data_IF_794531795018
#
_entry.id   IF_794531795018
#
_cell.length_a   1.000
_cell.length_b   1.000
_cell.length_c   1.000
_cell.angle_alpha   90.00
_cell.angle_beta   90.00
_cell.angle_gamma   90.00
#
_symmetry.space_group_name_H-M   'P 1'
#
loop_
_entity.id
_entity.type
_entity.pdbx_description
1 polymer ?
#
# COMPACT_ATOMS: atom_id res chain seq x y z
N UNK A 1 29.96 36.26 43.19
CA UNK A 1 29.57 36.36 42.33
C UNK A 1 28.87 34.98 41.66
N UNK A 2 27.93 34.11 42.22
CA UNK A 2 27.84 33.13 41.31
C UNK A 2 26.45 33.31 40.03
N UNK A 3 26.78 33.10 39.22
CA UNK A 3 25.49 33.09 37.81
C UNK A 3 25.26 31.62 37.57
N UNK A 4 23.68 31.48 38.44
CA UNK A 4 22.81 30.14 37.99
C UNK A 4 22.31 30.69 36.63
N UNK A 5 22.83 29.58 35.32
CA UNK A 5 22.46 29.65 34.27
C UNK A 5 21.35 28.64 34.07
N UNK A 6 20.11 29.01 33.82
CA UNK A 6 19.19 28.34 33.92
C UNK A 6 18.47 27.54 32.63
N UNK A 7 19.17 26.60 32.28
CA UNK A 7 19.08 25.34 31.09
C UNK A 7 17.44 25.26 31.19
N UNK A 8 16.72 26.30 30.65
CA UNK A 8 14.97 25.90 30.21
C UNK A 8 14.89 25.14 28.88
N UNK A 9 15.32 23.56 28.91
CA UNK A 9 15.20 22.76 27.49
C UNK A 9 13.95 22.79 27.92
N UNK A 10 13.28 23.19 26.91
CA UNK A 10 11.60 23.12 26.27
C UNK A 10 11.58 21.76 25.70
N UNK A 11 10.66 20.52 26.60
CA UNK A 11 10.21 19.73 26.27
C UNK A 11 9.20 19.68 24.34
N UNK A 12 9.89 20.32 23.84
CA UNK A 12 8.57 19.78 22.33
C UNK A 12 7.96 18.61 22.34
N UNK A 13 6.77 18.49 22.41
CA UNK A 13 6.07 17.12 22.32
C UNK A 13 6.18 16.69 21.07
N UNK A 14 6.27 15.41 20.76
CA UNK A 14 7.08 14.48 19.63
C UNK A 14 5.58 14.73 18.54
N UNK A 15 6.04 14.78 17.82
CA UNK A 15 4.81 14.53 16.26
C UNK A 15 3.88 13.81 16.93
N UNK A 16 2.33 13.66 17.20
CA UNK A 16 1.32 12.86 17.28
C UNK A 16 1.72 11.69 15.77
N UNK A 17 2.09 10.59 15.80
CA UNK A 17 1.72 9.66 15.10
C UNK A 17 0.32 9.25 14.63
N UNK A 18 0.25 9.64 13.36
CA UNK A 18 -1.16 9.67 12.50
C UNK A 18 -0.76 7.70 12.42
N UNK A 19 -1.92 7.03 12.90
CA UNK A 19 -2.18 6.05 13.06
C UNK A 19 -3.58 5.65 11.92
N UNK A 20 -3.47 4.97 11.02
CA UNK A 20 -4.62 4.76 10.59
C UNK A 20 -5.28 3.71 11.29
N UNK A 21 -6.75 4.25 10.93
CA UNK A 21 -8.31 3.64 11.45
C UNK A 21 -8.52 2.85 10.76
N UNK A 22 -8.67 1.15 10.77
CA UNK A 22 -9.62 0.95 9.98
C UNK A 22 -10.39 0.30 10.36
N UNK A 23 -11.53 0.48 9.91
CA UNK A 23 -13.00 0.16 10.27
C UNK A 23 -13.10 -1.89 9.58
N UNK A 24 -13.17 -2.16 10.78
CA UNK A 24 -13.43 -3.85 10.70
C UNK A 24 -14.55 -3.55 9.85
N UNK A 25 -14.77 -4.35 9.16
CA UNK A 25 -16.01 -4.75 8.02
C UNK A 25 -16.55 -6.11 8.65
N UNK A 26 -17.62 -6.37 9.53
CA UNK A 26 -17.78 -7.55 9.74
C UNK A 26 -19.44 -8.07 9.13
N UNK A 27 -19.81 -9.39 8.98
CA UNK A 27 -20.16 -10.12 8.62
C UNK A 27 -22.04 -10.47 9.49
N UNK A 28 -23.14 -10.86 8.88
CA UNK A 28 -23.99 -11.08 9.71
C UNK A 28 -23.82 -12.21 10.59
N UNK A 29 -22.67 -12.50 10.56
CA UNK A 29 -22.60 -13.57 11.68
C UNK A 29 -20.99 -13.19 12.59
N UNK A 30 -20.50 -11.45 12.38
CA UNK A 30 -20.11 -11.14 13.53
C UNK A 30 -18.28 -11.57 13.15
N UNK A 31 -17.73 -12.16 11.84
CA UNK A 31 -16.84 -12.20 11.54
C UNK A 31 -16.22 -11.25 10.60
N UNK A 32 -15.42 -10.92 10.76
CA UNK A 32 -14.49 -9.97 10.25
C UNK A 32 -14.55 -10.19 8.65
N UNK A 33 -15.28 -9.65 7.54
CA UNK A 33 -15.75 -9.80 6.49
C UNK A 33 -14.11 -9.51 5.97
N UNK A 34 -12.97 -10.31 5.23
CA UNK A 34 -12.27 -9.89 4.51
C UNK A 34 -13.28 -9.69 3.06
N UNK A 35 -12.86 -8.02 2.82
CA UNK A 35 -13.35 -7.45 2.42
C UNK A 35 -13.70 -7.95 0.57
N UNK A 36 -14.17 -7.03 -0.29
CA UNK A 36 -14.25 -7.47 -1.96
C UNK A 36 -13.17 -7.61 -2.59
N UNK A 37 -12.55 -8.20 -2.18
CA UNK A 37 -11.02 -8.58 -2.99
C UNK A 37 -10.72 -9.03 -4.59
N UNK A 38 -9.97 -8.50 -5.14
CA UNK A 38 -9.73 -9.10 -6.28
C UNK A 38 -8.99 -10.01 -6.57
N UNK A 39 -8.04 -9.92 -5.65
CA UNK A 39 -6.75 -10.76 -5.61
C UNK A 39 -6.62 -11.60 -3.78
N UNK A 40 -6.20 -12.86 -3.60
CA UNK A 40 -5.62 -13.20 -2.24
C UNK A 40 -4.15 -14.11 -2.54
N UNK A 41 -3.40 -13.95 -2.19
CA UNK A 41 -1.98 -14.85 -2.72
C UNK A 41 -1.10 -14.98 -1.04
N UNK A 42 -0.31 -15.36 -1.53
CA UNK A 42 1.14 -15.94 -0.65
C UNK A 42 2.21 -15.15 -1.34
N UNK A 43 2.52 -14.51 -1.46
CA UNK A 43 4.09 -14.26 -1.60
C UNK A 43 5.53 -14.16 -0.54
N UNK A 44 6.78 -13.99 -1.30
CA UNK A 44 7.76 -13.95 -1.10
C UNK A 44 8.26 -12.22 -1.56
N UNK A 45 8.49 -11.23 -0.85
CA UNK A 45 8.71 -10.14 -1.46
C UNK A 45 10.06 -9.98 -1.98
N UNK A 46 9.80 -9.64 -3.45
CA UNK A 46 11.37 -9.71 -4.31
C UNK A 46 12.28 -8.61 -4.19
N UNK A 47 12.03 -7.23 -4.11
CA UNK A 47 11.99 -5.86 -4.56
C UNK A 47 10.89 -4.77 -4.22
N UNK A 48 10.77 -3.77 -3.71
CA UNK A 48 10.15 -2.41 -3.23
C UNK A 48 10.63 -1.40 -3.87
N UNK A 49 10.08 -0.43 -4.59
CA UNK A 49 10.36 0.21 -5.69
C UNK A 49 9.79 1.42 -5.19
N UNK A 50 10.03 2.43 -5.15
CA UNK A 50 9.58 3.80 -5.12
C UNK A 50 8.72 4.24 -6.57
N UNK A 51 7.70 4.30 -6.61
CA UNK A 51 6.84 5.29 -7.76
C UNK A 51 5.90 6.53 -7.23
N UNK A 52 5.69 6.88 -8.61
CA UNK A 52 4.82 8.23 -8.78
C UNK A 52 3.94 7.92 -9.58
N UNK A 53 2.90 8.72 -9.03
CA UNK A 53 1.48 8.60 -9.48
C UNK A 53 0.57 10.07 -9.68
N UNK A 54 -0.34 9.99 -10.79
CA UNK A 54 -1.33 11.05 -10.55
C UNK A 54 -2.50 10.82 -10.18
N UNK A 55 -3.29 11.64 -8.92
CA UNK A 55 -4.59 10.76 -8.35
C UNK A 55 -5.77 11.50 -9.34
N UNK A 56 -6.38 10.27 -10.03
CA UNK A 56 -7.39 10.57 -11.02
C UNK A 56 -8.54 11.90 -10.77
N UNK A 57 -9.13 12.04 -9.55
CA UNK A 57 -9.71 12.74 -8.61
C UNK A 57 -9.15 14.27 -8.86
N UNK A 58 -7.82 14.42 -8.58
CA UNK A 58 -7.11 15.30 -8.91
C UNK A 58 -6.92 16.15 -10.41
N UNK A 59 -7.01 15.14 -11.29
CA UNK A 59 -6.94 15.48 -12.91
C UNK A 59 -8.73 15.83 -13.06
N UNK A 60 -9.51 15.06 -12.79
CA UNK A 60 -10.87 15.42 -12.99
C UNK A 60 -11.62 16.66 -12.16
N UNK A 61 -10.64 17.13 -10.99
CA UNK A 61 -11.12 18.45 -10.18
C UNK A 61 -10.11 19.64 -11.09
N UNK A 62 -9.00 19.11 -12.05
CA UNK A 62 -8.46 20.41 -12.25
C UNK A 62 -7.31 21.10 -11.68
N UNK A 63 -7.15 20.13 -10.85
CA UNK A 63 -5.74 20.40 -9.65
C UNK A 63 -4.58 19.92 -10.48
N UNK A 64 -4.92 19.01 -11.23
CA UNK A 64 -3.48 18.37 -11.90
C UNK A 64 -3.66 17.90 -13.26
N UNK A 65 -3.05 17.67 -14.23
CA UNK A 65 -3.18 17.05 -15.84
C UNK A 65 -2.49 16.05 -15.46
N UNK A 66 -2.74 14.44 -16.36
CA UNK A 66 -1.63 13.74 -16.56
C UNK A 66 -0.30 13.97 -16.72
N UNK A 67 0.05 14.56 -17.46
CA UNK A 67 1.39 15.20 -17.27
C UNK A 67 2.32 16.59 -16.92
N UNK A 68 1.38 16.92 -15.78
CA UNK A 68 2.22 18.36 -14.94
C UNK A 68 1.11 18.31 -14.01
N UNK A 69 1.63 18.67 -13.10
CA UNK A 69 0.85 19.49 -11.66
C UNK A 69 0.94 18.44 -10.74
N UNK A 70 0.52 18.19 -9.66
CA UNK A 70 0.30 17.95 -8.33
C UNK A 70 0.89 16.38 -8.47
N UNK A 71 1.46 15.34 -8.13
CA UNK A 71 2.05 13.48 -8.13
C UNK A 71 1.85 13.56 -6.72
N UNK A 72 2.13 12.28 -6.60
CA UNK A 72 2.01 11.41 -4.99
C UNK A 72 3.08 10.10 -5.19
N UNK A 73 3.31 9.90 -4.16
CA UNK A 73 4.22 8.96 -4.30
C UNK A 73 3.52 7.56 -3.71
N UNK A 74 4.13 6.09 -3.77
CA UNK A 74 3.80 4.94 -3.35
C UNK A 74 4.65 3.74 -3.41
N UNK A 75 4.66 2.67 -3.09
CA UNK A 75 5.43 1.90 -3.04
C UNK A 75 5.08 0.69 -4.13
N UNK A 76 6.07 0.00 -5.18
CA UNK A 76 5.77 -1.16 -5.79
C UNK A 76 6.07 -2.14 -5.20
N UNK A 77 5.44 -2.57 -4.42
CA UNK A 77 6.03 -4.04 -4.30
C UNK A 77 5.81 -5.40 -5.29
N UNK A 78 7.41 -5.89 -5.29
CA UNK A 78 7.59 -7.24 -6.28
C UNK A 78 7.32 -8.28 -5.92
N UNK A 79 6.40 -9.38 -5.39
CA UNK A 79 6.38 -10.49 -4.86
C UNK A 79 6.90 -11.90 -5.84
N UNK A 80 7.37 -12.53 -5.40
CA UNK A 80 7.45 -13.91 -6.03
C UNK A 80 6.15 -14.89 -5.11
N UNK A 81 5.02 -15.10 -6.33
CA UNK A 81 4.23 -16.04 -5.69
C UNK A 81 4.19 -17.23 -5.61
N UNK A 82 3.73 -17.98 -4.78
CA UNK A 82 3.94 -19.39 -4.69
C UNK A 82 2.77 -19.79 -4.35
N UNK A 83 1.12 -19.12 -4.62
CA UNK A 83 -0.19 -19.55 -4.24
C UNK A 83 -1.09 -18.57 -4.32
N UNK A 84 -2.19 -18.72 -5.28
CA UNK A 84 -3.14 -18.12 -5.22
C UNK A 84 -4.82 -18.39 -4.26
N UNK A 85 -5.10 -17.72 -3.73
CA UNK A 85 -6.05 -18.05 -3.03
C UNK A 85 -7.66 -17.60 -3.22
N UNK A 86 -7.52 -16.28 -4.15
CA UNK A 86 -8.25 -15.97 -5.01
C UNK A 86 -7.88 -15.36 -6.24
N UNK A 87 -8.21 -15.59 -7.59
CA UNK A 87 -7.48 -15.18 -8.75
C UNK A 87 -7.40 -16.49 -9.72
N UNK A 88 -7.82 -16.71 -10.68
CA UNK A 88 -6.83 -17.59 -11.37
C UNK A 88 -5.68 -17.54 -12.41
N UNK A 89 -4.67 -16.94 -11.49
CA UNK A 89 -3.32 -16.54 -12.34
C UNK A 89 -2.44 -17.94 -11.90
N UNK A 90 -1.54 -18.03 -12.97
CA UNK A 90 -0.60 -18.47 -12.42
C UNK A 90 0.50 -18.57 -11.83
N UNK A 91 1.16 -19.34 -10.86
CA UNK A 91 2.26 -18.84 -10.28
C UNK A 91 3.43 -18.06 -11.38
N UNK A 92 4.36 -17.27 -10.49
CA UNK A 92 5.02 -16.06 -11.15
C UNK A 92 5.32 -15.09 -10.21
N UNK A 93 5.64 -14.03 -10.57
CA UNK A 93 5.70 -12.96 -10.16
C UNK A 93 4.89 -12.20 -10.18
N UNK A 94 4.25 -10.93 -9.00
CA UNK A 94 3.41 -10.13 -9.65
C UNK A 94 3.88 -9.01 -8.58
N UNK A 95 3.28 -7.56 -9.22
CA UNK A 95 3.60 -6.60 -8.20
C UNK A 95 2.32 -5.87 -8.01
N UNK A 96 1.94 -5.25 -6.65
CA UNK A 96 0.98 -4.13 -5.88
C UNK A 96 1.65 -3.40 -5.73
N UNK A 97 0.94 -2.57 -5.42
CA UNK A 97 0.83 -1.20 -5.09
C UNK A 97 0.67 -0.62 -3.59
N UNK A 98 1.20 0.17 -3.00
CA UNK A 98 0.77 0.56 -1.29
C UNK A 98 1.37 1.65 -1.19
N UNK A 99 0.38 2.64 -0.49
CA UNK A 99 1.24 3.38 0.15
C UNK A 99 2.53 3.84 1.15
N UNK A 100 2.99 4.32 1.52
CA UNK A 100 4.60 4.41 1.66
C UNK A 100 4.20 4.48 3.83
N UNK A 101 2.84 4.76 3.86
CA UNK A 101 2.41 5.15 5.70
C UNK A 101 2.11 6.45 5.74
N UNK A 102 1.86 6.86 6.72
CA UNK A 102 1.83 8.18 7.76
C UNK A 102 1.05 8.79 7.66
N UNK A 103 -0.06 8.31 6.84
CA UNK A 103 -1.42 9.09 6.78
C UNK A 103 -2.28 8.19 5.36
N UNK A 104 -1.53 7.63 4.37
CA UNK A 104 -2.05 6.95 3.18
C UNK A 104 -2.47 5.23 3.41
N UNK A 105 -2.13 4.97 4.62
CA UNK A 105 -2.67 3.23 5.36
C UNK A 105 -1.36 2.66 4.55
N UNK A 106 -0.37 2.82 4.06
CA UNK A 106 -0.22 2.35 3.51
C UNK A 106 1.26 1.11 4.03
N UNK A 107 1.14 -0.20 3.73
CA UNK A 107 1.53 -1.49 4.35
C UNK A 107 3.09 -1.85 4.31
N UNK A 108 3.77 -1.90 5.24
CA UNK A 108 5.01 -1.90 5.31
C UNK A 108 5.66 -2.98 5.34
N UNK A 109 5.86 -3.33 3.85
CA UNK A 109 6.39 -4.60 3.22
C UNK A 109 8.20 -4.34 3.58
N UNK A 110 8.69 -5.74 3.77
CA UNK A 110 10.23 -5.99 3.83
C UNK A 110 10.45 -6.92 2.49
N UNK A 111 11.78 -5.95 1.76
CA UNK A 111 12.54 -7.34 1.46
C UNK A 111 12.31 -9.14 1.65
N UNK A 112 12.59 -9.73 1.26
CA UNK A 112 12.77 -11.11 1.71
C UNK A 112 11.77 -11.57 2.76
N UNK A 113 10.83 -11.12 3.18
CA UNK A 113 9.40 -11.82 3.49
C UNK A 113 8.86 -11.88 3.05
N UNK A 114 7.94 -13.01 3.59
CA UNK A 114 6.36 -13.63 3.07
C UNK A 114 5.38 -12.94 3.74
N UNK A 115 4.25 -12.63 2.86
CA UNK A 115 3.25 -12.57 3.08
C UNK A 115 2.25 -13.13 2.42
N UNK A 116 0.75 -12.94 3.29
CA UNK A 116 -0.59 -13.02 2.61
C UNK A 116 -1.19 -11.44 2.23
N UNK A 117 -1.39 -11.22 0.99
CA UNK A 117 -1.71 -10.26 0.64
C UNK A 117 -3.40 -10.41 0.23
N UNK A 118 -3.52 -9.22 0.34
CA UNK A 118 -5.32 -8.59 0.01
C UNK A 118 -5.34 -7.48 -0.58
N UNK A 119 -5.98 -7.77 -1.83
CA UNK A 119 -5.83 -6.61 -2.86
C UNK A 119 -6.65 -6.38 -3.92
N UNK A 120 -6.80 -4.83 -4.08
CA UNK A 120 -8.18 -4.72 -5.30
C UNK A 120 -7.55 -4.07 -6.53
N UNK A 121 -7.99 -4.30 -7.84
CA UNK A 121 -7.86 -3.86 -8.42
C UNK A 121 -8.18 -2.39 -8.52
N UNK A 122 -7.39 -1.33 -9.21
CA UNK A 122 -6.83 -0.14 -8.95
C UNK A 122 -6.48 0.76 -10.56
N UNK A 123 -6.89 1.60 -10.91
CA UNK A 123 -6.14 2.18 -11.98
C UNK A 123 -5.62 3.39 -11.96
N UNK A 124 -4.52 3.41 -12.20
CA UNK A 124 -3.55 4.41 -11.95
C UNK A 124 -3.18 5.33 -12.85
N UNK A 125 -2.58 6.01 -13.03
CA UNK A 125 -1.47 7.42 -13.94
C UNK A 125 -0.15 7.09 -13.41
N UNK A 126 0.54 6.33 -13.71
CA UNK A 126 1.89 5.91 -13.34
C UNK A 126 2.88 7.40 -14.16
N UNK A 127 3.68 7.82 -13.59
CA UNK A 127 4.71 8.82 -13.94
C UNK A 127 6.10 8.13 -14.67
N UNK A 128 6.32 8.21 -15.58
CA UNK A 128 7.58 7.27 -16.11
C UNK A 128 9.09 7.85 -16.05
N UNK A 129 8.39 9.42 -15.99
CA UNK A 129 9.72 10.42 -16.33
C UNK A 129 9.39 11.65 -16.05
N UNK A 130 9.99 12.66 -15.41
CA UNK A 130 9.80 13.90 -14.53
C UNK A 130 10.80 14.90 -16.06
N UNK A 131 10.51 16.24 -16.36
CA UNK A 131 11.26 16.60 -16.86
C UNK A 131 12.32 17.44 -15.92
N UNK A 132 13.42 17.12 -15.73
CA UNK A 132 14.54 17.48 -15.15
C UNK A 132 14.71 19.52 -14.68
N UNK A 133 14.25 19.86 -15.97
CA UNK A 133 14.03 21.45 -15.84
C UNK A 133 13.18 21.85 -14.80
N UNK A 134 11.78 21.70 -14.70
CA UNK A 134 10.76 22.28 -13.99
C UNK A 134 10.61 21.05 -12.66
N UNK A 135 10.98 19.88 -12.99
CA UNK A 135 10.09 19.07 -11.93
C UNK A 135 8.32 18.78 -11.42
N UNK A 136 7.96 19.80 -12.91
CA UNK A 136 5.90 20.08 -12.62
C UNK A 136 5.54 19.46 -13.69
N UNK A 137 6.15 18.63 -14.85
CA UNK A 137 5.96 18.17 -16.13
C UNK A 137 6.60 16.88 -15.80
N UNK A 138 5.95 15.86 -16.58
CA UNK A 138 6.42 14.58 -16.88
C UNK A 138 5.51 13.78 -17.72
N UNK A 139 6.15 12.66 -18.09
CA UNK A 139 5.23 11.69 -19.37
C UNK A 139 4.94 10.60 -18.34
N UNK A 140 3.51 10.19 -18.36
CA UNK A 140 2.90 9.27 -17.55
C UNK A 140 1.88 8.19 -18.40
N UNK A 141 1.53 7.06 -17.90
CA UNK A 141 0.46 6.24 -18.87
C UNK A 141 -0.32 5.59 -17.84
N UNK A 142 -1.57 5.03 -18.35
CA UNK A 142 -2.51 4.05 -17.35
C UNK A 142 -2.22 2.74 -17.02
N UNK A 143 -2.29 2.42 -16.10
CA UNK A 143 -1.61 1.24 -15.50
C UNK A 143 -3.14 0.76 -14.93
N UNK A 144 -3.51 -0.18 -14.89
CA UNK A 144 -4.54 -1.25 -13.83
C UNK A 144 -3.43 -2.21 -12.78
N UNK A 145 -3.04 -1.80 -11.59
CA UNK A 145 -2.60 -2.38 -10.72
C UNK A 145 -3.41 -3.01 -9.23
N UNK A 146 -2.57 -3.86 -8.72
CA UNK A 146 -3.21 -4.61 -7.62
C UNK A 146 -3.22 -3.90 -6.16
N UNK A 147 -3.81 -2.93 -5.91
CA UNK A 147 -3.37 -2.01 -4.21
C UNK A 147 -3.73 -2.81 -3.13
N UNK A 148 -3.23 -3.09 -1.87
CA UNK A 148 -2.89 -3.15 -0.68
C UNK A 148 -2.59 -1.91 0.29
N UNK A 149 -3.02 -2.40 1.27
CA UNK A 149 -3.06 -1.20 2.14
C UNK A 149 -3.13 -2.00 3.75
N UNK A 150 -2.73 -1.36 5.14
CA UNK A 150 -2.94 -2.00 6.22
C UNK A 150 -4.36 -2.36 6.65
N UNK A 151 -5.43 -1.90 6.04
CA UNK A 151 -6.84 -1.92 6.51
C UNK A 151 -7.44 -3.11 5.44
N UNK A 152 -6.58 -3.56 4.21
CA UNK A 152 -7.31 -4.57 3.65
C UNK A 152 -6.89 -6.15 4.22
N UNK A 153 -6.33 -5.90 5.45
CA UNK A 153 -5.56 -7.48 5.63
C UNK A 153 -4.92 -8.35 5.62
N UNK A 154 -3.97 -7.64 4.76
CA UNK A 154 -2.25 -8.18 4.30
C UNK A 154 -1.78 -8.22 5.40
N UNK A 155 -1.06 -9.34 5.90
CA UNK A 155 -0.02 -10.09 6.97
C UNK A 155 0.95 -10.80 6.84
N UNK A 156 2.06 -10.39 7.75
CA UNK A 156 3.15 -11.15 7.73
C UNK A 156 2.96 -12.71 8.64
N UNK A 157 1.72 -12.89 9.03
CA UNK A 157 1.03 -13.87 10.00
C UNK A 157 0.62 -14.60 8.86
N UNK A 158 1.58 -15.35 8.39
CA UNK A 158 1.47 -16.28 6.90
C UNK A 158 0.91 -17.52 7.39
N UNK A 159 1.35 -18.32 8.42
CA UNK A 159 1.15 -19.90 8.75
C UNK A 159 -0.57 -19.66 9.35
N UNK A 160 -0.90 -18.64 10.32
CA UNK A 160 -2.20 -18.67 11.12
C UNK A 160 -2.84 -18.40 9.90
N UNK A 161 -2.98 -17.18 8.80
CA UNK A 161 -3.43 -16.62 8.01
C UNK A 161 -4.00 -17.63 6.93
N UNK A 162 -2.51 -18.79 6.46
CA UNK A 162 -3.31 -19.32 5.34
C UNK A 162 -4.33 -20.44 5.74
N UNK A 163 -3.58 -20.74 7.05
CA UNK A 163 -4.58 -21.94 7.87
C UNK A 163 -6.20 -21.51 7.56
N UNK A 164 -6.67 -20.46 7.85
CA UNK A 164 -7.92 -19.92 7.97
C UNK A 164 -8.00 -19.72 6.28
N UNK A 165 -7.36 -19.46 5.26
CA UNK A 165 -7.51 -19.15 3.79
C UNK A 165 -7.67 -20.77 2.95
N UNK A 166 -7.14 -21.68 3.49
CA UNK A 166 -7.42 -23.23 3.08
C UNK A 166 -8.71 -24.19 3.59
N UNK A 167 -8.88 -23.57 4.64
CA UNK A 167 -10.24 -23.89 5.35
C UNK A 167 -11.52 -23.71 4.70
N UNK A 168 -11.02 -21.95 4.12
CA UNK A 168 -12.29 -21.25 3.43
C UNK A 168 -12.66 -21.93 1.93
N UNK A 169 -11.23 -21.89 1.32
CA UNK A 169 -11.23 -22.03 -0.14
C UNK A 169 -11.09 -23.07 -0.35
N UNK A 170 -10.57 -24.34 0.42
CA UNK A 170 -10.63 -26.07 -0.10
C UNK A 170 -11.65 -26.46 0.38
N UNK A 171 -13.17 -25.93 0.76
CA UNK A 171 -14.01 -26.65 0.87
C UNK A 171 -15.07 -26.91 -0.44
N UNK A 172 -14.66 -27.77 -1.44
CA UNK A 172 -15.09 -27.97 -2.41
C UNK A 172 -15.52 -29.68 -2.14
#
# INVERSE_FOLDING_TARGET
MFHILYLFSTLLPAPAKVNCTCVPLYDSLGNVIRGNYDLILKGRVEKIDTVFYVDEGLVKANYSTRDSGVYFRALMVTLNVNNYFKCDKADGKISIITGIGGGDCGYNFKEDKSYIVYAQKQPYILIDSFNDENKTSFKSHDEILFETNVCTGTTDQVTKEEALLKRQFNKK
#
